data_IF_599743407719
#
_entry.id   IF_599743407719
#
_cell.length_a   1.000
_cell.length_b   1.000
_cell.length_c   1.000
_cell.angle_alpha   90.00
_cell.angle_beta   90.00
_cell.angle_gamma   90.00
#
_symmetry.space_group_name_H-M   'P 1'
#
loop_
_entity.id
_entity.type
_entity.pdbx_description
1 polymer ?
#
# COMPACT_ATOMS: atom_id res chain seq x y z
N UNK A 1 -27.86 -44.30 -28.73
CA UNK A 1 -28.13 -42.74 -28.02
C UNK A 1 -28.31 -41.80 -28.60
N UNK A 2 -29.26 -40.97 -28.94
CA UNK A 2 -29.26 -39.28 -28.86
C UNK A 2 -28.87 -39.03 -27.74
N UNK A 3 -27.50 -38.38 -28.28
CA UNK A 3 -26.97 -37.29 -27.06
C UNK A 3 -27.64 -36.04 -27.31
N UNK A 4 -28.82 -35.73 -26.42
CA UNK A 4 -29.34 -34.33 -25.84
C UNK A 4 -28.22 -33.41 -25.66
N UNK A 5 -27.98 -32.41 -26.75
CA UNK A 5 -27.08 -31.59 -26.58
C UNK A 5 -27.47 -30.58 -25.43
N UNK A 6 -26.61 -29.85 -24.78
CA UNK A 6 -27.24 -29.28 -23.30
C UNK A 6 -26.96 -28.15 -24.53
N UNK A 7 -28.06 -26.70 -23.41
CA UNK A 7 -27.14 -25.70 -24.16
C UNK A 7 -26.74 -25.02 -23.71
N UNK A 8 -26.31 -24.13 -24.44
CA UNK A 8 -25.03 -23.20 -23.82
C UNK A 8 -25.09 -22.39 -22.65
N UNK A 9 -24.14 -22.81 -21.92
CA UNK A 9 -24.27 -22.04 -20.24
C UNK A 9 -23.64 -20.30 -20.47
N UNK A 10 -23.59 -19.68 -21.18
CA UNK A 10 -23.44 -18.20 -21.75
C UNK A 10 -24.73 -17.02 -21.84
N UNK A 11 -24.65 -16.18 -21.54
CA UNK A 11 -25.93 -15.24 -21.32
C UNK A 11 -25.20 -13.94 -22.25
N UNK A 12 -26.43 -13.16 -23.15
CA UNK A 12 -26.13 -12.67 -24.10
C UNK A 12 -25.66 -11.15 -23.65
N UNK A 13 -24.84 -10.66 -23.80
CA UNK A 13 -24.62 -9.04 -23.43
C UNK A 13 -25.10 -7.45 -23.62
N UNK A 14 -26.52 -8.30 -24.21
CA UNK A 14 -27.48 -6.91 -24.42
C UNK A 14 -28.13 -6.98 -23.37
N UNK A 15 -29.02 -8.12 -22.94
CA UNK A 15 -30.28 -8.23 -22.02
C UNK A 15 -29.77 -9.21 -21.11
N UNK A 16 -28.79 -9.83 -21.07
CA UNK A 16 -28.97 -11.01 -19.83
C UNK A 16 -29.41 -12.47 -19.96
N UNK A 17 -30.23 -12.59 -21.27
CA UNK A 17 -30.84 -13.67 -21.38
C UNK A 17 -29.60 -15.13 -21.89
N UNK A 18 -30.43 -15.92 -21.57
CA UNK A 18 -29.17 -17.11 -21.14
C UNK A 18 -29.18 -17.44 -23.43
N UNK A 19 -27.99 -18.09 -23.51
CA UNK A 19 -28.05 -18.40 -24.95
C UNK A 19 -28.98 -19.86 -25.02
N UNK A 20 -29.34 -19.69 -26.17
CA UNK A 20 -30.92 -20.72 -26.32
C UNK A 20 -29.94 -21.80 -27.63
N UNK A 21 -28.44 -21.61 -28.05
CA UNK A 21 -27.46 -22.67 -28.73
C UNK A 21 -27.49 -23.71 -28.08
N UNK A 22 -27.06 -24.72 -28.61
CA UNK A 22 -26.62 -25.97 -28.21
C UNK A 22 -25.30 -26.09 -28.00
N UNK A 23 -24.57 -25.80 -26.86
CA UNK A 23 -23.10 -26.56 -26.61
C UNK A 23 -22.29 -27.86 -27.69
N UNK A 24 -21.52 -27.72 -27.44
CA UNK A 24 -20.64 -28.65 -28.83
C UNK A 24 -20.27 -29.91 -27.79
N UNK A 25 -20.14 -31.26 -28.52
CA UNK A 25 -19.79 -32.01 -27.32
C UNK A 25 -18.49 -31.91 -26.80
N UNK A 26 -18.24 -32.16 -25.68
CA UNK A 26 -16.84 -32.05 -24.75
C UNK A 26 -16.95 -30.31 -24.23
N UNK A 27 -18.01 -29.49 -24.46
CA UNK A 27 -18.14 -28.20 -24.11
C UNK A 27 -19.53 -28.09 -23.33
N UNK A 28 -19.31 -27.22 -22.29
CA UNK A 28 -20.33 -26.16 -21.99
C UNK A 28 -21.06 -24.77 -22.57
N UNK A 29 -20.48 -24.56 -23.71
CA UNK A 29 -20.58 -23.47 -24.43
C UNK A 29 -20.46 -23.88 -26.07
N UNK A 30 -21.46 -22.80 -26.73
CA UNK A 30 -21.50 -23.17 -28.34
C UNK A 30 -20.22 -22.44 -29.01
N UNK A 31 -20.57 -22.45 -30.26
CA UNK A 31 -19.56 -22.19 -31.35
C UNK A 31 -18.93 -21.15 -31.35
N UNK A 32 -20.50 -19.95 -30.96
CA UNK A 32 -19.69 -18.33 -31.07
C UNK A 32 -19.18 -17.99 -29.44
N UNK A 33 -19.57 -18.96 -28.37
CA UNK A 33 -19.63 -18.11 -27.23
C UNK A 33 -18.16 -19.69 -26.60
N UNK A 34 -16.99 -19.79 -27.14
CA UNK A 34 -15.99 -20.49 -26.79
C UNK A 34 -15.83 -21.31 -26.99
N UNK A 35 -16.82 -22.29 -27.70
CA UNK A 35 -17.22 -23.99 -26.89
C UNK A 35 -15.65 -24.72 -27.79
N UNK A 36 -15.38 -24.00 -29.16
CA UNK A 36 -13.89 -23.97 -29.78
C UNK A 36 -12.69 -23.53 -29.25
N UNK A 37 -12.70 -22.95 -28.47
CA UNK A 37 -11.69 -21.93 -27.70
C UNK A 37 -10.96 -23.25 -27.20
N UNK A 38 -9.84 -22.54 -27.63
CA UNK A 38 -8.68 -24.23 -26.89
C UNK A 38 -7.44 -23.34 -25.81
N UNK A 39 -8.33 -22.43 -25.64
CA UNK A 39 -7.42 -21.11 -24.44
C UNK A 39 -6.15 -20.70 -25.70
N UNK A 40 -5.51 -19.66 -24.98
CA UNK A 40 -4.05 -18.97 -25.17
C UNK A 40 -3.45 -20.32 -25.83
N UNK A 41 -2.68 -20.83 -27.00
CA UNK A 41 -2.02 -21.69 -26.78
C UNK A 41 -0.70 -21.53 -26.62
N UNK A 42 -0.07 -20.90 -25.86
CA UNK A 42 1.26 -20.61 -25.35
C UNK A 42 0.78 -19.79 -23.74
N UNK A 43 0.82 -20.11 -22.66
CA UNK A 43 0.75 -19.66 -21.75
C UNK A 43 2.06 -19.12 -20.92
N UNK A 44 3.12 -20.13 -21.46
CA UNK A 44 4.29 -20.05 -20.82
C UNK A 44 4.66 -18.27 -21.45
N UNK A 45 4.82 -17.68 -20.59
CA UNK A 45 6.08 -16.34 -20.97
C UNK A 45 4.74 -14.98 -21.21
N UNK A 46 3.43 -15.30 -21.13
CA UNK A 46 2.44 -14.49 -20.98
C UNK A 46 2.60 -12.99 -19.75
N UNK A 47 3.50 -12.29 -20.19
CA UNK A 47 3.90 -11.02 -18.76
C UNK A 47 2.63 -10.06 -18.56
N UNK A 48 1.30 -10.47 -19.65
CA UNK A 48 0.14 -9.77 -19.89
C UNK A 48 -0.85 -10.20 -19.02
N UNK A 49 -0.62 -10.89 -18.09
CA UNK A 49 -1.23 -10.91 -16.95
C UNK A 49 -1.17 -10.36 -15.94
N UNK A 50 -2.17 -9.04 -16.07
CA UNK A 50 -1.85 -8.36 -15.03
C UNK A 50 -1.14 -8.12 -13.68
N UNK A 51 -0.45 -8.18 -13.26
CA UNK A 51 0.20 -8.87 -12.00
C UNK A 51 -0.37 -7.75 -11.26
N UNK A 52 -1.20 -8.51 -9.74
CA UNK A 52 -1.92 -7.50 -9.13
C UNK A 52 -1.03 -6.40 -8.52
N UNK A 53 -0.77 -5.40 -8.84
CA UNK A 53 0.59 -4.55 -8.10
C UNK A 53 0.65 -3.34 -9.24
N UNK A 54 1.39 -2.11 -8.33
CA UNK A 54 1.66 -1.12 -8.57
C UNK A 54 1.54 -0.29 -10.04
N UNK A 55 0.81 0.42 -10.92
CA UNK A 55 0.93 1.55 -11.87
C UNK A 55 2.32 1.36 -12.07
N UNK A 56 3.31 1.52 -11.00
CA UNK A 56 4.89 1.87 -11.26
C UNK A 56 5.94 1.11 -11.43
N UNK A 57 5.22 -0.43 -11.67
CA UNK A 57 6.13 -1.72 -11.36
C UNK A 57 6.78 -2.08 -13.24
N UNK A 58 6.50 -1.24 -14.06
CA UNK A 58 7.03 -0.86 -15.13
C UNK A 58 8.26 0.15 -15.09
N UNK A 59 8.74 0.85 -14.18
CA UNK A 59 9.94 1.52 -14.27
C UNK A 59 10.65 1.14 -13.53
N UNK A 60 10.36 0.03 -12.37
CA UNK A 60 11.12 -0.71 -11.35
C UNK A 60 12.05 -2.12 -12.12
N UNK A 61 13.27 -2.19 -11.74
CA UNK A 61 14.00 -3.52 -11.89
C UNK A 61 13.35 -4.76 -11.28
N UNK A 62 13.84 -5.89 -11.56
CA UNK A 62 13.21 -7.58 -10.78
C UNK A 62 13.53 -7.02 -9.36
N UNK A 63 14.85 -6.95 -8.88
CA UNK A 63 15.30 -6.56 -7.88
C UNK A 63 14.44 -5.15 -6.59
N UNK A 64 14.59 -4.04 -7.47
CA UNK A 64 13.51 -3.18 -7.04
C UNK A 64 12.12 -3.58 -6.77
N UNK A 65 11.28 -4.86 -7.20
CA UNK A 65 10.27 -4.88 -7.38
C UNK A 65 10.04 -5.41 -6.43
N UNK A 66 11.17 -6.64 -6.00
CA UNK A 66 11.37 -7.51 -4.98
C UNK A 66 11.37 -7.09 -3.28
N UNK A 67 12.20 -6.17 -3.16
CA UNK A 67 12.34 -5.08 -2.34
C UNK A 67 11.19 -4.42 -2.05
N UNK A 68 10.45 -3.39 -2.89
CA UNK A 68 9.33 -3.31 -2.48
C UNK A 68 8.07 -4.11 -1.91
N UNK A 69 8.06 -5.39 -2.30
CA UNK A 69 7.24 -5.91 -1.14
C UNK A 69 7.82 -6.53 0.32
N UNK A 70 8.93 -6.34 0.10
CA UNK A 70 9.32 -6.14 1.69
C UNK A 70 9.45 -5.14 2.32
N UNK A 71 9.11 -4.15 1.90
CA UNK A 71 8.68 -2.50 2.70
C UNK A 71 7.82 -2.68 3.58
N UNK A 72 7.72 -2.80 4.86
CA UNK A 72 6.74 -2.49 5.87
C UNK A 72 6.33 -1.21 5.81
N UNK A 73 4.79 -0.56 5.51
CA UNK A 73 4.15 0.61 5.82
C UNK A 73 3.60 1.04 7.23
N UNK A 74 3.89 2.07 7.97
CA UNK A 74 3.19 2.28 8.69
C UNK A 74 4.00 2.41 10.12
N UNK A 75 5.20 2.05 9.89
CA UNK A 75 6.36 2.14 11.27
C UNK A 75 6.88 3.11 11.22
N UNK A 76 6.37 4.51 11.75
CA UNK A 76 6.73 5.60 11.93
C UNK A 76 8.40 5.74 13.20
N UNK A 77 7.72 4.63 14.13
CA UNK A 77 8.26 4.99 15.06
C UNK A 77 10.10 4.37 15.11
N UNK A 78 10.20 3.62 13.25
CA UNK A 78 11.30 3.40 13.02
C UNK A 78 12.24 4.16 12.65
N UNK A 79 11.30 5.13 11.51
CA UNK A 79 11.76 5.99 11.03
C UNK A 79 12.01 7.47 11.84
N UNK A 80 11.28 7.80 13.11
CA UNK A 80 11.56 8.56 14.18
C UNK A 80 13.12 8.15 14.63
N UNK A 81 13.14 6.80 15.07
CA UNK A 81 14.29 5.96 15.73
C UNK A 81 15.67 6.24 14.49
N UNK A 82 15.91 6.27 13.23
CA UNK A 82 16.45 6.17 12.63
C UNK A 82 17.18 8.14 12.43
N UNK A 83 16.05 8.90 12.33
CA UNK A 83 16.30 10.16 12.59
C UNK A 83 16.62 10.89 13.83
N UNK A 84 16.56 10.58 14.69
CA UNK A 84 16.97 10.71 16.02
C UNK A 84 19.01 10.01 15.96
N UNK A 85 18.87 8.77 15.76
CA UNK A 85 20.04 8.53 15.30
C UNK A 85 21.10 9.45 14.23
N UNK A 86 20.34 9.85 13.48
CA UNK A 86 21.09 10.55 12.26
C UNK A 86 21.54 12.36 12.98
N UNK A 87 20.66 12.21 13.79
CA UNK A 87 20.84 13.74 14.64
C UNK A 87 22.06 13.32 15.65
N UNK A 88 22.00 12.80 16.35
CA UNK A 88 22.93 12.62 17.30
C UNK A 88 24.28 12.45 16.51
N UNK A 89 24.45 11.77 15.31
CA UNK A 89 26.10 12.02 14.28
C UNK A 89 26.03 13.23 14.11
N UNK A 90 24.83 13.93 13.49
CA UNK A 90 25.41 15.18 13.12
C UNK A 90 25.91 16.10 14.54
N UNK A 91 25.04 16.03 15.19
CA UNK A 91 25.80 17.14 16.58
C UNK A 91 27.43 16.08 16.91
N UNK A 92 27.29 15.15 17.27
CA UNK A 92 28.80 14.46 17.02
C UNK A 92 29.99 15.21 16.23
N UNK A 93 29.51 15.26 15.13
CA UNK A 93 30.21 15.84 14.03
C UNK A 93 30.20 17.19 14.07
N UNK A 94 29.52 17.96 14.41
CA UNK A 94 29.50 19.49 14.81
C UNK A 94 30.40 19.67 15.68
N UNK A 95 30.14 18.91 16.77
CA UNK A 95 31.09 18.83 17.77
C UNK A 95 32.99 18.87 17.78
N UNK A 96 32.68 17.91 16.85
CA UNK A 96 34.59 17.37 16.15
C UNK A 96 34.73 18.41 14.92
N UNK A 97 34.14 19.17 13.96
CA UNK A 97 34.37 19.80 13.04
C UNK A 97 34.22 21.46 13.35
N UNK A 98 32.56 21.34 13.90
CA UNK A 98 32.45 22.87 13.72
C UNK A 98 32.54 23.98 12.27
N UNK A 99 33.68 24.65 12.64
CA UNK A 99 33.67 25.43 11.57
C UNK A 99 35.07 25.25 10.75
N UNK A 100 35.71 24.15 11.02
CA UNK A 100 36.81 23.51 10.13
C UNK A 100 36.34 23.05 8.73
N UNK A 101 37.49 23.14 8.05
CA UNK A 101 37.22 22.59 6.96
C UNK A 101 37.50 21.23 6.26
N UNK A 102 36.51 20.22 6.06
CA UNK A 102 36.36 19.02 6.03
C UNK A 102 36.75 18.72 4.58
N UNK A 103 36.87 17.62 4.41
CA UNK A 103 37.09 17.01 2.70
C UNK A 103 35.78 17.19 1.98
N UNK A 104 35.65 17.28 0.94
CA UNK A 104 34.35 17.69 0.02
C UNK A 104 34.95 16.16 -1.13
N UNK A 105 35.24 16.75 -1.74
CA UNK A 105 35.95 15.40 -2.87
C UNK A 105 37.04 15.50 -2.96
N UNK A 106 37.38 13.71 -3.74
CA UNK A 106 39.04 14.03 -3.87
C UNK A 106 39.20 13.73 -5.15
N UNK A 107 39.62 14.19 -6.16
CA UNK A 107 40.07 13.37 -7.86
C UNK A 107 41.27 13.22 -7.64
N UNK A 108 41.40 11.97 -8.22
CA UNK A 108 42.08 11.36 -8.75
C UNK A 108 42.72 11.40 -10.13
N UNK A 109 43.81 11.88 -10.86
CA UNK A 109 44.16 11.87 -11.94
C UNK A 109 45.81 11.53 -12.41
N UNK A 110 45.65 11.03 -13.20
CA UNK A 110 47.22 10.31 -13.74
C UNK A 110 47.70 11.80 -13.93
N UNK A 111 49.17 11.75 -13.87
CA UNK A 111 49.76 12.80 -14.10
C UNK A 111 50.45 12.76 -15.99
N UNK A 112 50.00 13.42 -16.55
CA UNK A 112 50.48 13.74 -17.92
C UNK A 112 52.12 14.10 -17.82
N UNK A 113 52.79 13.70 -18.48
CA UNK A 113 54.35 13.98 -18.46
C UNK A 113 54.09 14.01 -20.40
N UNK A 114 54.61 14.91 -21.10
CA UNK A 114 54.31 15.29 -22.32
C UNK A 114 53.31 14.50 -22.92
N UNK A 115 52.43 14.66 -22.52
CA UNK A 115 51.11 14.23 -23.21
C UNK A 115 51.09 12.77 -22.52
N UNK A 116 51.84 11.90 -21.91
CA UNK A 116 51.66 10.71 -22.08
C UNK A 116 51.79 10.49 -20.55
N UNK A 117 50.46 9.60 -20.39
CA UNK A 117 50.33 9.12 -19.00
C UNK A 117 51.51 8.11 -18.26
N UNK A 118 51.29 9.18 -16.99
CA UNK A 118 52.76 8.32 -16.09
C UNK A 118 52.16 7.13 -15.39
N UNK A 119 52.78 6.71 -14.25
CA UNK A 119 52.18 5.45 -13.17
C UNK A 119 51.97 6.68 -12.42
N UNK A 120 52.38 8.02 -12.01
CA UNK A 120 52.28 8.32 -10.82
C UNK A 120 50.50 9.51 -10.88
N UNK A 121 50.15 9.50 -9.94
CA UNK A 121 48.31 9.84 -10.19
C UNK A 121 48.77 11.61 -9.23
N UNK A 122 47.88 12.48 -9.78
CA UNK A 122 47.87 13.84 -9.18
C UNK A 122 46.92 13.58 -8.07
N UNK A 123 46.53 14.11 -6.66
CA UNK A 123 45.65 14.04 -5.68
C UNK A 123 45.20 15.35 -6.05
N UNK A 124 44.23 15.92 -5.93
CA UNK A 124 43.34 17.07 -5.90
C UNK A 124 42.49 17.15 -4.85
N UNK A 125 42.39 17.61 -3.82
CA UNK A 125 41.47 17.93 -2.45
C UNK A 125 40.49 18.81 -2.48
N UNK A 126 39.57 18.81 -2.80
CA UNK A 126 38.59 19.85 -2.12
C UNK A 126 37.66 20.24 -0.93
N UNK A 127 38.25 20.77 -0.12
CA UNK A 127 36.99 21.06 1.32
C UNK A 127 36.71 22.13 1.78
N UNK A 128 35.02 21.79 2.52
CA UNK A 128 34.95 22.88 2.89
C UNK A 128 33.87 22.85 4.00
N UNK A 129 33.76 23.85 4.70
CA UNK A 129 32.98 23.77 6.18
C UNK A 129 31.65 23.20 5.77
N UNK A 130 31.39 22.03 6.72
CA UNK A 130 30.48 21.75 6.37
C UNK A 130 28.69 22.51 6.88
N UNK A 131 27.92 22.60 6.12
CA UNK A 131 26.46 24.00 7.26
C UNK A 131 25.65 22.50 8.17
N UNK A 132 26.45 22.17 9.37
CA UNK A 132 25.35 21.42 10.29
C UNK A 132 24.52 22.32 10.51
N UNK A 133 24.08 22.96 10.79
CA UNK A 133 22.82 24.15 11.22
C UNK A 133 21.94 23.57 10.36
N UNK A 134 21.97 23.79 9.31
CA UNK A 134 20.73 24.06 8.39
C UNK A 134 20.55 22.03 8.18
N UNK A 135 21.75 21.20 8.77
CA UNK A 135 21.56 19.74 8.93
C UNK A 135 20.74 19.35 9.96
N UNK A 136 21.22 19.90 10.62
CA UNK A 136 20.58 19.91 12.26
C UNK A 136 19.08 20.11 11.95
N UNK A 137 18.98 21.83 11.50
CA UNK A 137 17.07 22.13 11.69
C UNK A 137 16.72 21.29 10.58
N UNK A 138 17.03 20.32 9.67
CA UNK A 138 15.57 19.58 8.86
C UNK A 138 15.68 18.15 9.54
N UNK A 139 16.60 18.08 10.59
CA UNK A 139 16.31 16.81 11.05
C UNK A 139 15.20 17.04 12.03
N UNK A 140 15.62 18.00 12.86
CA UNK A 140 14.51 18.79 14.26
C UNK A 140 13.81 18.47 13.64
N UNK A 141 13.09 19.20 12.75
CA UNK A 141 11.47 19.50 11.61
C UNK A 141 12.02 18.07 11.94
N UNK A 142 12.28 17.25 10.94
CA UNK A 142 11.73 15.82 10.70
C UNK A 142 11.10 14.89 12.16
N UNK A 143 11.56 15.29 13.09
CA UNK A 143 11.78 14.87 14.30
C UNK A 143 10.25 15.12 14.72
N UNK A 144 10.14 16.20 14.52
CA UNK A 144 8.60 16.76 15.04
C UNK A 144 7.57 16.41 14.06
N UNK A 145 7.50 16.42 12.93
CA UNK A 145 6.80 16.29 11.83
C UNK A 145 6.69 14.44 12.16
N UNK A 146 7.73 13.58 12.42
CA UNK A 146 7.06 11.97 12.64
C UNK A 146 6.66 12.12 14.05
N UNK A 147 6.69 12.46 15.03
CA UNK A 147 6.13 12.74 16.29
C UNK A 147 4.41 13.16 16.07
N UNK A 148 4.21 14.32 15.48
CA UNK A 148 2.85 14.50 15.28
C UNK A 148 2.01 13.49 14.56
N UNK A 149 2.74 12.87 13.57
CA UNK A 149 1.73 12.04 12.44
C UNK A 149 2.14 10.75 13.44
N UNK A 150 2.76 10.25 14.08
CA UNK A 150 2.70 9.32 15.23
C UNK A 150 1.53 9.25 16.00
N UNK A 151 0.79 10.37 16.78
CA UNK A 151 0.48 11.46 17.33
C UNK A 151 -1.52 11.13 16.88
N UNK A 152 -1.01 11.63 16.01
CA UNK A 152 -2.33 11.61 15.23
C UNK A 152 -2.88 10.28 14.02
N UNK A 153 -1.82 9.10 14.16
CA UNK A 153 -2.35 8.22 13.88
C UNK A 153 -2.50 7.61 15.53
N UNK A 154 -2.58 7.50 16.28
CA UNK A 154 -2.96 7.31 17.53
C UNK A 154 -3.84 7.83 18.04
N UNK A 155 -4.46 9.17 17.93
CA UNK A 155 -5.40 9.78 17.87
C UNK A 155 -6.97 9.10 17.11
N UNK A 156 -6.40 8.59 15.51
CA UNK A 156 -6.75 8.06 14.62
C UNK A 156 -7.66 6.71 14.96
N UNK A 157 -6.14 5.70 15.58
CA UNK A 157 -6.92 4.77 16.09
C UNK A 157 -7.64 4.52 17.26
N UNK A 158 -7.70 5.59 18.33
CA UNK A 158 -8.34 5.47 19.79
C UNK A 158 -10.04 6.13 19.01
N UNK A 159 -9.91 6.86 18.24
CA UNK A 159 -11.44 6.73 17.49
C UNK A 159 -12.01 6.24 16.59
N UNK A 160 -11.54 5.17 16.01
CA UNK A 160 -11.95 4.13 15.47
C UNK A 160 -12.74 2.97 16.07
N UNK A 161 -11.22 3.19 17.23
CA UNK A 161 -11.74 1.89 18.07
C UNK A 161 -13.31 2.16 18.89
N UNK A 162 -13.47 3.47 19.47
CA UNK A 162 -14.63 3.91 19.88
C UNK A 162 -15.42 4.05 19.11
N UNK A 163 -16.13 4.16 17.75
CA UNK A 163 -16.43 3.82 16.93
C UNK A 163 -16.81 2.63 16.57
N UNK A 164 -15.96 1.15 16.54
CA UNK A 164 -16.47 0.23 16.20
C UNK A 164 -17.27 -0.19 17.47
N UNK A 165 -17.26 0.49 19.20
CA UNK A 165 -17.62 0.06 20.07
C UNK A 165 -19.16 0.51 19.98
N UNK A 166 -19.38 1.58 19.81
CA UNK A 166 -20.48 2.45 19.17
C UNK A 166 -21.40 1.29 18.70
N UNK A 167 -20.81 0.90 16.96
CA UNK A 167 -22.10 0.11 16.23
C UNK A 167 -22.21 -1.06 16.92
N UNK A 168 -20.98 -2.02 17.84
CA UNK A 168 -21.58 -2.77 17.97
C UNK A 168 -22.32 -2.94 19.39
N UNK A 169 -22.80 -2.08 19.87
CA UNK A 169 -23.83 -1.53 20.60
C UNK A 169 -25.40 -0.33 20.30
N UNK A 170 -25.95 -1.52 19.31
CA UNK A 170 -27.31 -0.57 18.61
C UNK A 170 -28.28 -0.29 19.64
N UNK A 171 -28.05 -0.87 20.64
CA UNK A 171 -29.42 -0.83 21.63
C UNK A 171 -29.18 0.26 22.89
N UNK A 172 -28.21 0.82 23.31
CA UNK A 172 -27.41 1.46 23.94
C UNK A 172 -28.02 2.76 23.99
N UNK A 173 -28.80 3.00 25.32
CA UNK A 173 -29.64 4.43 25.12
C UNK A 173 -31.07 4.27 24.50
N UNK A 174 -31.46 3.20 24.22
CA UNK A 174 -32.80 2.70 23.52
C UNK A 174 -33.67 2.58 25.05
N UNK A 175 -34.31 3.00 25.36
CA UNK A 175 -35.28 3.29 26.59
C UNK A 175 -36.15 1.96 26.97
N UNK A 176 -35.78 0.77 27.66
CA UNK A 176 -36.36 -0.81 28.12
C UNK A 176 -37.56 -0.94 27.39
N UNK A 177 -37.64 -2.13 26.61
CA UNK A 177 -39.06 -1.72 26.16
C UNK A 177 -39.67 -2.41 27.11
N UNK A 178 -41.03 -1.12 27.38
CA UNK A 178 -42.35 -1.22 28.10
C UNK A 178 -43.19 -2.11 27.18
N UNK A 179 -43.72 -3.16 28.19
CA UNK A 179 -44.81 -4.43 28.41
C UNK A 179 -45.88 -3.27 28.28
N UNK A 180 -46.69 -2.98 26.77
CA UNK A 180 -47.92 -2.75 26.89
C UNK A 180 -48.57 -4.08 26.76
N UNK A 181 -49.25 -4.04 28.41
CA UNK A 181 -50.35 -5.03 28.11
C UNK A 181 -52.07 -4.02 28.09
N UNK A 182 -52.22 -4.69 27.09
CA UNK A 182 -53.46 -4.08 26.33
C UNK A 182 -54.57 -5.26 26.89
N UNK A 183 -55.43 -4.60 27.78
CA UNK A 183 -56.53 -5.83 28.50
C UNK A 183 -57.68 -4.97 27.57
N UNK A 184 -58.36 -5.97 26.87
CA UNK A 184 -59.63 -5.77 26.49
C UNK A 184 -60.62 -6.28 27.38
N UNK A 185 -61.41 -5.70 28.00
CA UNK A 185 -62.60 -5.66 28.81
C UNK A 185 -63.95 -5.92 27.64
N UNK A 186 -64.58 -7.00 27.85
CA UNK A 186 -65.79 -6.87 26.63
C UNK A 186 -66.61 -6.36 27.38
N UNK A 187 -67.36 -5.35 26.08
CA UNK A 187 -68.31 -4.29 26.65
C UNK A 187 -69.90 -4.32 26.99
N UNK A 188 -69.84 -6.41 26.74
CA UNK A 188 -71.23 -7.42 27.01
C UNK A 188 -70.95 -7.23 28.48
N UNK A 189 -70.39 -7.24 29.10
CA UNK A 189 -70.67 -7.67 30.54
C UNK A 189 -70.92 -7.04 31.33
N UNK A 190 -72.28 -7.48 31.87
CA UNK A 190 -73.39 -6.71 33.11
C UNK A 190 -72.38 -6.35 34.11
N UNK A 191 -71.12 -6.93 34.31
CA UNK A 191 -70.45 -6.46 35.52
C UNK A 191 -69.34 -5.45 35.56
N UNK A 192 -69.05 -5.43 34.25
CA UNK A 192 -68.26 -4.12 34.28
C UNK A 192 -68.34 -2.92 34.87
N UNK A 193 -67.45 -2.26 35.46
CA UNK A 193 -67.83 -0.80 35.76
C UNK A 193 -67.29 0.34 35.25
#
# INVERSE_FOLDING_TARGET
MRLTMALCGASKRGNGEPCKRHAIPGSSRCKLHGGKSSGPKEQRGNKNAAKPGSIYSRFLTDEENDMLASIELGRVDDELRLTRVRLMRALARENEFGDTLETESQKEEPILVSGKETSLTSITTTSKVRDYSSLIDRLTARVESLERTKEDLETRRLTNEKLRRELEDPNKGLPEPKQVIIGVEDASDPEAE
#
